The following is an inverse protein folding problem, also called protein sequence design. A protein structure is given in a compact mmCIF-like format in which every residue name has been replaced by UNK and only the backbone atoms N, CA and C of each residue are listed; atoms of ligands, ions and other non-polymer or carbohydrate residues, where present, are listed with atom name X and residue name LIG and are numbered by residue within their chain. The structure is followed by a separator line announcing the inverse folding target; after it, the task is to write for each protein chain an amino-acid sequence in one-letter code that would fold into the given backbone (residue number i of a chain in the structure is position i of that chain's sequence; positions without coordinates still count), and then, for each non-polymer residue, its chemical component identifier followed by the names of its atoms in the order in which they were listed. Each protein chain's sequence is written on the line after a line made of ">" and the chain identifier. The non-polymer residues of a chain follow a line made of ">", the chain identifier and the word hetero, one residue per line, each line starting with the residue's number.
data_IF_448993886809
#
_entry.id   IF_448993886809
#
_cell.length_a   1.000
_cell.length_b   1.000
_cell.length_c   1.000
_cell.angle_alpha   90.00
_cell.angle_beta   90.00
_cell.angle_gamma   90.00
#
_symmetry.space_group_name_H-M   'P 1'
#
loop_
_entity.id
_entity.type
_entity.pdbx_description
1 polymer ?
#
# COMPACT_ATOMS: atom_id res chain seq x y z
N UNK A 1 -16.81 -53.69 -52.12
CA UNK A 1 -16.01 -52.22 -51.73
C UNK A 1 -16.67 -51.29 -51.06
N UNK A 2 -16.70 -50.95 -50.06
CA UNK A 2 -17.42 -49.54 -49.66
C UNK A 2 -16.03 -48.32 -50.08
N UNK A 3 -16.05 -47.47 -50.44
CA UNK A 3 -15.11 -46.38 -50.13
C UNK A 3 -16.16 -44.87 -49.41
N UNK A 4 -15.33 -44.23 -48.30
CA UNK A 4 -15.67 -43.65 -47.32
C UNK A 4 -15.40 -42.46 -47.71
N UNK A 5 -16.59 -41.35 -47.97
CA UNK A 5 -16.40 -39.82 -47.88
C UNK A 5 -16.29 -39.61 -46.33
N UNK A 6 -15.22 -38.61 -46.42
CA UNK A 6 -14.72 -37.87 -45.04
C UNK A 6 -15.08 -36.81 -45.71
N UNK A 7 -16.18 -36.23 -44.49
CA UNK A 7 -15.88 -34.71 -44.72
C UNK A 7 -15.62 -33.72 -43.99
N UNK A 8 -14.45 -33.24 -44.07
CA UNK A 8 -14.15 -31.88 -43.47
C UNK A 8 -14.86 -30.83 -42.51
N UNK A 9 -15.47 -30.94 -41.06
CA UNK A 9 -16.32 -29.70 -40.61
C UNK A 9 -14.59 -28.93 -40.33
N UNK A 10 -14.41 -27.80 -40.84
CA UNK A 10 -13.61 -26.93 -40.51
C UNK A 10 -14.69 -25.73 -39.48
N UNK A 11 -14.51 -26.13 -38.02
CA UNK A 11 -15.55 -24.96 -37.02
C UNK A 11 -14.60 -23.95 -37.59
N UNK A 12 -15.37 -22.83 -37.94
CA UNK A 12 -14.75 -21.35 -37.83
C UNK A 12 -15.39 -20.92 -35.89
N UNK A 13 -14.57 -20.77 -34.99
CA UNK A 13 -14.92 -20.20 -33.90
C UNK A 13 -14.37 -18.69 -33.98
N UNK A 14 -15.59 -18.25 -34.11
CA UNK A 14 -15.56 -16.70 -34.08
C UNK A 14 -15.55 -16.22 -32.56
N UNK A 15 -13.97 -15.44 -32.36
CA UNK A 15 -13.32 -14.58 -31.21
C UNK A 15 -14.40 -13.65 -31.12
N UNK A 16 -15.28 -13.65 -29.82
CA UNK A 16 -16.26 -12.47 -29.84
C UNK A 16 -15.06 -11.55 -28.92
N UNK A 17 -14.59 -10.84 -29.46
CA UNK A 17 -13.60 -9.58 -28.95
C UNK A 17 -14.51 -8.58 -28.65
N UNK A 18 -15.03 -8.84 -27.24
CA UNK A 18 -16.07 -7.97 -26.05
C UNK A 18 -14.71 -7.04 -26.01
N UNK A 19 -14.97 -5.63 -26.81
CA UNK A 19 -14.01 -4.41 -26.66
C UNK A 19 -14.71 -3.94 -25.39
N UNK A 20 -14.17 -3.81 -23.81
CA UNK A 20 -14.21 -3.24 -22.80
C UNK A 20 -13.14 -1.43 -23.68
N UNK A 21 -14.11 -0.57 -23.88
CA UNK A 21 -13.03 0.86 -24.78
C UNK A 21 -13.13 1.26 -23.10
N UNK A 22 -12.06 1.79 -22.38
CA UNK A 22 -11.85 2.77 -21.40
C UNK A 22 -11.92 2.34 -19.63
N UNK A 23 -11.14 2.12 -19.15
CA UNK A 23 -11.04 2.43 -18.04
C UNK A 23 -10.40 3.89 -17.64
N UNK A 24 -10.86 4.87 -17.38
CA UNK A 24 -10.23 5.98 -16.63
C UNK A 24 -9.51 5.31 -15.59
N UNK A 25 -7.70 5.85 -15.20
CA UNK A 25 -6.95 5.00 -14.48
C UNK A 25 -8.15 4.33 -13.31
N UNK A 26 -8.06 2.92 -13.11
CA UNK A 26 -8.73 2.33 -12.08
C UNK A 26 -7.87 2.48 -10.64
N UNK A 27 -6.51 2.28 -10.63
CA UNK A 27 -6.07 2.79 -9.14
C UNK A 27 -4.90 3.52 -9.28
N UNK A 28 -4.37 4.73 -8.80
CA UNK A 28 -3.76 5.64 -9.07
C UNK A 28 -2.46 4.95 -7.93
N UNK A 29 -1.33 5.44 -8.02
CA UNK A 29 -0.31 5.41 -6.75
C UNK A 29 0.81 6.27 -7.08
N UNK A 30 1.36 6.79 -5.72
CA UNK A 30 2.38 7.43 -5.04
C UNK A 30 3.29 6.98 -4.62
N UNK A 31 4.30 7.29 -4.77
CA UNK A 31 5.58 6.91 -4.11
C UNK A 31 6.29 7.95 -3.12
N UNK A 32 6.45 7.90 -1.93
CA UNK A 32 7.35 8.65 -0.95
C UNK A 32 7.93 7.93 0.18
N UNK A 33 8.87 8.56 0.55
CA UNK A 33 9.67 8.26 2.01
C UNK A 33 9.19 7.49 3.01
N UNK A 34 7.92 7.85 2.82
CA UNK A 34 6.68 6.92 4.14
C UNK A 34 7.08 8.02 5.26
N UNK A 35 6.83 7.59 6.12
CA UNK A 35 6.65 7.87 7.99
C UNK A 35 7.19 7.33 8.78
N UNK A 36 8.20 7.77 9.89
CA UNK A 36 9.03 6.97 10.75
C UNK A 36 7.79 5.51 11.36
N UNK A 37 9.03 4.98 11.69
CA UNK A 37 8.05 3.87 12.76
C UNK A 37 7.43 4.74 13.54
N UNK A 38 6.28 3.69 13.93
CA UNK A 38 5.27 4.11 15.13
C UNK A 38 5.88 3.96 16.13
N UNK A 39 6.00 4.99 17.39
CA UNK A 39 6.50 5.52 18.34
C UNK A 39 7.96 5.97 18.19
N UNK A 40 8.17 6.07 16.75
CA UNK A 40 9.65 6.61 16.83
C UNK A 40 10.60 5.48 16.72
N UNK A 41 10.55 4.41 16.51
CA UNK A 41 11.25 3.22 16.27
C UNK A 41 11.80 3.51 14.94
N UNK A 42 13.48 3.67 15.02
CA UNK A 42 14.24 4.08 13.90
C UNK A 42 14.93 2.81 13.25
N UNK A 43 14.72 1.70 13.52
CA UNK A 43 15.20 0.32 13.21
C UNK A 43 13.79 -1.03 12.61
N UNK A 44 12.95 -0.37 12.03
CA UNK A 44 12.11 -0.95 11.33
C UNK A 44 12.00 0.54 9.66
N UNK A 45 11.06 -0.81 8.76
CA UNK A 45 10.53 0.18 7.35
C UNK A 45 10.07 1.27 7.57
N UNK A 46 9.82 1.82 6.73
CA UNK A 46 8.42 2.99 6.68
C UNK A 46 7.45 2.41 6.96
N UNK A 47 6.55 3.15 7.47
CA UNK A 47 4.92 3.19 7.66
C UNK A 47 3.71 4.54 6.60
N UNK A 48 2.46 3.69 6.71
CA UNK A 48 2.32 5.05 5.62
C UNK A 48 2.18 6.47 6.59
N UNK A 49 1.67 6.95 6.05
CA UNK A 49 1.79 8.50 6.40
C UNK A 49 0.33 8.70 7.33
N UNK A 50 -0.55 7.99 6.29
CA UNK A 50 -2.11 7.76 6.93
C UNK A 50 -2.17 6.57 8.05
N UNK A 51 -0.93 5.50 8.37
CA UNK A 51 -1.55 4.72 9.69
C UNK A 51 -2.30 5.18 11.07
N UNK A 52 -2.43 6.44 11.35
CA UNK A 52 -3.03 7.33 12.14
C UNK A 52 -4.52 7.71 11.80
N UNK A 53 -4.90 7.62 10.32
CA UNK A 53 -5.93 7.67 10.18
C UNK A 53 -7.21 6.65 10.75
N UNK A 54 -8.50 7.00 10.88
CA UNK A 54 -9.47 6.50 11.67
C UNK A 54 -10.02 5.19 10.13
N UNK A 55 -9.98 4.19 10.42
CA UNK A 55 -10.70 2.99 9.84
C UNK A 55 -8.70 2.33 8.98
N UNK A 56 -7.94 3.08 9.12
CA UNK A 56 -6.63 2.37 8.49
C UNK A 56 -5.93 1.46 9.72
N UNK A 57 -5.49 0.09 8.90
CA UNK A 57 -4.89 -0.50 9.76
C UNK A 57 -3.67 -0.98 9.51
N UNK A 58 -2.38 -0.74 9.76
CA UNK A 58 -1.25 -1.55 9.80
C UNK A 58 -0.85 -3.26 10.45
N UNK A 59 -0.49 -3.57 9.14
CA UNK A 59 0.18 -4.95 9.59
C UNK A 59 1.82 -5.34 9.56
N UNK A 60 2.49 -5.30 10.66
CA UNK A 60 4.02 -5.28 10.77
C UNK A 60 3.96 -6.56 10.79
N UNK A 61 5.46 -7.08 10.22
CA UNK A 61 5.83 -8.57 10.25
C UNK A 61 6.68 -9.09 11.37
N UNK A 62 7.33 -7.75 12.75
CA UNK A 62 7.89 -8.12 13.52
C UNK A 62 7.40 -9.50 14.33
N UNK A 63 6.42 -10.12 14.15
CA UNK A 63 5.54 -11.49 14.99
C UNK A 63 6.97 -12.14 14.81
N UNK A 64 7.25 -11.81 13.46
CA UNK A 64 8.03 -13.58 12.65
C UNK A 64 6.86 -14.44 11.59
N UNK A 65 5.59 -13.63 11.27
CA UNK A 65 4.74 -14.75 10.87
C UNK A 65 3.62 -13.36 10.37
N UNK A 66 3.00 -13.83 8.74
CA UNK A 66 1.98 -13.25 8.34
C UNK A 66 0.84 -13.35 8.70
N UNK A 67 -0.31 -12.76 9.16
CA UNK A 67 -1.36 -13.06 9.83
C UNK A 67 -2.21 -14.18 9.10
N UNK A 68 -2.99 -15.46 9.08
CA UNK A 68 -3.40 -15.75 8.48
C UNK A 68 -5.14 -16.21 8.26
N UNK A 69 -5.18 -15.30 9.45
CA UNK A 69 -6.67 -15.03 10.13
C UNK A 69 -7.22 -13.65 10.32
N UNK A 70 -8.48 -13.27 10.36
CA UNK A 70 -8.94 -11.82 11.00
C UNK A 70 -8.39 -10.96 9.50
N UNK A 71 -9.03 -9.46 9.58
CA UNK A 71 -8.70 -9.06 8.79
C UNK A 71 -8.50 -8.60 7.18
N UNK A 72 -6.96 -8.92 7.29
CA UNK A 72 -6.10 -9.24 6.31
C UNK A 72 -5.32 -10.43 6.19
N UNK A 73 -6.05 -11.56 5.73
CA UNK A 73 -5.75 -12.66 5.75
C UNK A 73 -4.63 -13.10 4.44
N UNK A 74 -3.40 -13.73 4.81
CA UNK A 74 -2.09 -13.74 4.12
C UNK A 74 -2.46 -14.85 3.38
N UNK A 75 -1.64 -15.70 2.83
CA UNK A 75 -1.54 -17.00 2.29
C UNK A 75 -0.16 -17.11 0.98
N UNK A 76 0.21 -18.15 1.22
CA UNK A 76 1.31 -18.38 -0.60
C UNK A 76 1.13 -19.44 -1.18
N UNK A 77 0.97 -19.42 -2.35
CA UNK A 77 0.32 -20.19 -3.31
C UNK A 77 1.30 -21.62 -3.34
N UNK A 78 2.35 -21.27 -3.19
CA UNK A 78 4.09 -22.87 -3.29
C UNK A 78 4.51 -22.62 -1.83
N UNK A 79 3.73 -23.78 -1.13
CA UNK A 79 3.77 -23.55 0.25
C UNK A 79 5.41 -24.35 0.66
N UNK A 80 6.02 -23.77 -0.48
CA UNK A 80 7.52 -24.84 -0.14
C UNK A 80 8.35 -24.01 0.85
N UNK A 81 7.77 -23.11 1.53
CA UNK A 81 8.98 -22.04 2.16
C UNK A 81 9.58 -20.98 1.90
N UNK A 82 9.66 -20.91 -0.06
CA UNK A 82 10.78 -19.90 -0.42
C UNK A 82 10.04 -18.63 -0.08
N UNK A 83 8.63 -18.05 0.00
CA UNK A 83 7.74 -17.33 0.21
C UNK A 83 7.67 -17.03 1.86
N UNK A 84 7.71 -16.48 2.60
CA UNK A 84 7.66 -15.73 4.41
C UNK A 84 8.21 -14.98 4.77
N UNK A 85 7.90 -14.78 6.14
CA UNK A 85 8.48 -13.57 6.87
C UNK A 85 10.05 -13.91 6.91
N UNK A 86 10.83 -13.22 6.78
CA UNK A 86 12.01 -13.01 6.85
C UNK A 86 13.16 -12.04 8.07
N UNK A 87 13.79 -11.65 8.10
CA UNK A 87 14.87 -10.91 8.50
C UNK A 87 16.67 -11.00 7.91
N UNK A 88 16.73 -10.19 7.31
CA UNK A 88 18.38 -10.24 6.91
C UNK A 88 18.52 -8.74 6.22
N UNK A 89 19.05 -8.89 4.77
CA UNK A 89 19.90 -7.62 4.37
C UNK A 89 18.77 -6.86 3.96
N UNK A 90 17.86 -7.62 2.99
CA UNK A 90 16.87 -6.93 2.12
C UNK A 90 15.47 -6.76 2.66
N UNK A 91 15.53 -6.15 3.76
CA UNK A 91 14.56 -5.76 4.65
C UNK A 91 14.19 -3.93 3.94
N UNK A 92 13.01 -3.76 3.47
CA UNK A 92 12.47 -2.82 2.86
C UNK A 92 13.75 -1.09 4.39
N UNK A 93 14.05 -0.52 3.61
CA UNK A 93 14.30 0.47 4.79
C UNK A 93 13.71 1.50 5.05
N UNK A 94 13.95 2.09 6.13
CA UNK A 94 13.46 2.83 6.48
C UNK A 94 13.51 4.26 6.13
N UNK A 95 12.28 5.53 6.38
CA UNK A 95 11.71 6.42 6.15
C UNK A 95 12.65 7.73 5.60
N UNK A 96 13.95 7.91 6.40
CA UNK A 96 15.42 8.57 6.23
C UNK A 96 16.12 7.70 5.38
N UNK A 97 15.78 6.77 5.04
CA UNK A 97 16.93 5.63 4.33
C UNK A 97 17.68 4.79 5.32
N UNK A 98 17.42 4.79 6.38
CA UNK A 98 18.10 3.89 7.31
C UNK A 98 17.58 2.05 6.99
N UNK A 99 19.04 1.62 7.60
CA UNK A 99 18.99 0.46 7.34
C UNK A 99 17.66 -0.48 8.78
N UNK A 100 16.74 -0.88 7.55
CA UNK A 100 15.81 -1.87 8.94
C UNK A 100 16.49 -3.14 9.44
N UNK A 101 16.42 -3.63 10.24
CA UNK A 101 16.95 -4.39 11.59
C UNK A 101 15.60 -5.32 11.67
N UNK A 102 13.95 -5.35 11.26
CA UNK A 102 13.14 -5.80 11.65
C UNK A 102 12.97 -7.12 10.64
N UNK A 103 11.46 -7.18 10.77
CA UNK A 103 11.04 -8.56 10.09
C UNK A 103 10.42 -7.90 8.93
N UNK A 104 10.14 -8.60 7.69
CA UNK A 104 9.23 -8.24 6.33
C UNK A 104 8.72 -9.54 5.80
N UNK A 105 8.11 -9.23 4.68
CA UNK A 105 7.59 -10.42 3.72
C UNK A 105 8.25 -10.55 2.63
N UNK A 106 8.18 -11.26 2.28
CA UNK A 106 8.84 -11.62 1.02
C UNK A 106 8.26 -12.71 0.00
N UNK A 107 8.41 -12.74 -1.04
CA UNK A 107 7.92 -13.59 -1.77
C UNK A 107 9.01 -13.52 -3.08
N UNK A 108 9.13 -15.22 -3.89
CA UNK A 108 10.40 -15.35 -4.11
C UNK A 108 10.24 -16.72 -5.11
N UNK A 109 10.78 -16.92 -6.11
CA UNK A 109 11.08 -18.05 -6.64
C UNK A 109 9.17 -18.57 -7.23
N UNK A 110 8.96 -17.75 -8.37
CA UNK A 110 7.82 -18.56 -9.09
C UNK A 110 6.12 -18.29 -8.12
N UNK A 111 6.69 -17.92 -6.93
CA UNK A 111 5.22 -17.66 -5.68
C UNK A 111 4.78 -16.77 -5.97
N UNK A 112 3.37 -16.71 -4.97
CA UNK A 112 2.34 -14.94 -5.17
C UNK A 112 1.86 -15.62 -3.53
N UNK A 113 2.05 -14.41 -2.92
CA UNK A 113 1.18 -14.14 -1.75
C UNK A 113 -0.17 -13.65 -1.89
N UNK A 114 -1.25 -14.16 -1.40
CA UNK A 114 -2.49 -13.72 -1.11
C UNK A 114 -2.89 -12.80 0.07
N UNK A 115 -3.17 -11.84 -0.35
CA UNK A 115 -4.21 -11.26 0.94
C UNK A 115 -5.52 -11.22 0.58
N UNK A 116 -6.14 -11.66 1.26
CA UNK A 116 -7.46 -11.64 1.34
C UNK A 116 -8.44 -10.47 2.62
N UNK A 117 -9.38 -9.86 2.49
CA UNK A 117 -9.80 -9.00 3.04
C UNK A 117 -11.37 -8.97 3.31
N UNK A 118 -11.20 -8.62 4.66
CA UNK A 118 -12.80 -8.90 4.76
C UNK A 118 -13.66 -7.77 4.66
N UNK A 119 -13.01 -6.99 4.39
CA UNK A 119 -13.96 -5.32 3.75
C UNK A 119 -13.14 -5.06 2.98
N UNK A 120 -13.83 -4.40 2.07
CA UNK A 120 -13.94 -3.44 0.68
C UNK A 120 -12.86 -2.10 1.25
N UNK A 121 -11.72 -1.95 0.73
CA UNK A 121 -10.60 -1.02 1.04
C UNK A 121 -11.09 -0.19 -0.45
N UNK A 122 -10.23 1.60 -0.33
CA UNK A 122 -10.20 2.45 -0.93
C UNK A 122 -8.48 2.85 -1.25
N UNK A 123 -7.86 2.43 0.08
CA UNK A 123 -6.75 2.22 -0.26
C UNK A 123 -5.67 1.28 0.56
N UNK A 124 -4.30 1.39 0.33
CA UNK A 124 -3.74 0.23 0.28
C UNK A 124 -1.95 0.93 0.41
N UNK A 125 -1.01 0.85 1.35
CA UNK A 125 0.26 0.91 1.25
C UNK A 125 1.26 0.44 1.79
N UNK A 126 2.54 0.39 1.27
CA UNK A 126 3.47 -0.69 1.61
C UNK A 126 4.74 -0.24 1.62
N UNK A 127 5.98 -0.24 2.25
CA UNK A 127 7.14 -0.26 2.24
C UNK A 127 7.73 -1.04 1.00
N UNK A 128 7.82 -0.71 0.49
CA UNK A 128 9.00 -1.79 -1.07
C UNK A 128 9.86 -1.63 -0.80
N UNK A 129 10.63 -2.40 -0.62
CA UNK A 129 12.46 -2.38 -0.53
C UNK A 129 13.24 -3.06 -1.04
N UNK A 130 14.12 -3.39 -1.79
CA UNK A 130 15.14 -4.31 -2.80
C UNK A 130 14.24 -4.86 -3.78
N UNK A 131 13.81 -3.15 -4.53
CA UNK A 131 12.83 -3.55 -5.69
C UNK A 131 13.42 -4.21 -7.03
N UNK A 132 13.20 -5.18 -7.22
CA UNK A 132 13.85 -6.59 -8.32
C UNK A 132 12.62 -6.22 -9.56
N UNK A 133 13.28 -6.60 -10.67
CA UNK A 133 11.96 -7.49 -11.87
C UNK A 133 11.42 -8.39 -11.04
N UNK A 134 10.39 -8.62 -12.30
CA UNK A 134 9.48 -9.70 -12.03
C UNK A 134 8.35 -9.67 -11.42
N UNK A 135 8.35 -8.99 -10.51
CA UNK A 135 7.30 -8.81 -9.37
C UNK A 135 5.91 -7.81 -10.15
N UNK A 136 4.73 -8.35 -9.81
CA UNK A 136 3.68 -8.10 -10.32
C UNK A 136 2.90 -7.96 -9.08
N UNK A 137 2.02 -6.75 -9.01
CA UNK A 137 0.81 -6.10 -7.80
C UNK A 137 -0.50 -6.12 -8.29
N UNK A 138 -1.37 -7.15 -7.74
CA UNK A 138 -2.57 -6.90 -9.00
C UNK A 138 -4.17 -6.75 -7.81
N UNK A 139 -4.77 -6.32 -7.55
CA UNK A 139 -5.63 -5.43 -7.29
C UNK A 139 -7.29 -5.99 -7.40
N UNK A 140 -7.70 -6.77 -7.12
CA UNK A 140 -9.33 -7.46 -7.27
C UNK A 140 -10.57 -7.24 -6.33
N UNK A 141 -11.32 -6.90 -7.17
CA UNK A 141 -12.68 -7.15 -6.55
C UNK A 141 -13.33 -8.07 -6.72
N UNK A 142 -13.57 -8.96 -5.35
CA UNK A 142 -14.18 -10.58 -5.10
C UNK A 142 -15.76 -10.19 -5.19
N UNK A 143 -16.34 -10.58 -6.88
CA UNK A 143 -17.85 -10.78 -6.72
C UNK A 143 -18.51 -11.54 -6.58
N UNK A 144 -20.19 -11.24 -6.26
CA UNK A 144 -20.85 -12.30 -5.64
C UNK A 144 -20.91 -14.15 -6.29
N UNK A 145 -20.21 -13.85 -7.50
CA UNK A 145 -20.41 -15.91 -8.39
C UNK A 145 -19.26 -16.19 -8.01
N UNK A 146 -18.91 -16.03 -7.04
CA UNK A 146 -17.39 -16.03 -6.71
C UNK A 146 -15.89 -16.32 -7.71
N UNK A 147 -15.92 -15.56 -8.40
CA UNK A 147 -14.84 -15.08 -9.34
C UNK A 147 -14.34 -13.79 -8.97
N UNK A 148 -13.11 -13.74 -9.20
CA UNK A 148 -12.24 -12.54 -8.59
C UNK A 148 -12.16 -11.62 -10.12
N UNK A 149 -12.68 -10.14 -9.70
CA UNK A 149 -12.83 -9.23 -11.41
C UNK A 149 -11.02 -8.57 -10.77
N UNK A 150 -10.62 -8.32 -12.01
CA UNK A 150 -9.23 -7.54 -11.84
C UNK A 150 -9.44 -6.07 -11.76
N UNK A 151 -8.99 -5.33 -10.94
CA UNK A 151 -9.12 -3.77 -10.99
C UNK A 151 -8.03 -3.10 -11.64
N UNK A 152 -7.02 -3.93 -11.27
CA UNK A 152 -5.93 -3.18 -11.89
C UNK A 152 -4.16 -4.05 -11.48
N UNK A 153 -3.56 -4.18 -12.09
CA UNK A 153 -2.17 -4.73 -11.81
C UNK A 153 -1.39 -3.58 -12.05
N UNK A 154 -0.11 -3.31 -11.44
CA UNK A 154 1.56 -2.97 -11.46
C UNK A 154 2.24 -3.43 -11.77
N UNK A 155 3.50 -3.49 -12.16
CA UNK A 155 4.45 -4.34 -12.46
C UNK A 155 5.77 -3.43 -11.60
N UNK A 156 6.70 -3.98 -11.10
CA UNK A 156 7.94 -3.70 -10.70
C UNK A 156 8.60 -2.17 -11.55
N UNK A 157 8.32 -2.31 -13.15
CA UNK A 157 8.62 -1.76 -14.23
C UNK A 157 8.18 -0.12 -14.29
N UNK A 158 6.68 -0.04 -13.40
CA UNK A 158 5.60 1.09 -13.08
C UNK A 158 6.81 1.90 -11.95
N UNK A 159 7.49 1.16 -11.57
CA UNK A 159 8.30 2.16 -10.08
C UNK A 159 9.40 2.05 -10.41
N UNK A 160 10.33 1.10 -11.12
CA UNK A 160 11.81 1.58 -10.81
C UNK A 160 12.26 2.60 -11.51
N UNK A 161 11.63 3.14 -12.64
CA UNK A 161 11.88 4.63 -13.25
C UNK A 161 11.19 5.31 -12.48
N UNK A 162 10.74 5.77 -11.20
CA UNK A 162 10.49 6.60 -10.14
C UNK A 162 11.13 7.30 -9.43
N UNK A 163 11.48 8.42 -9.57
CA UNK A 163 12.87 9.31 -8.94
C UNK A 163 12.64 9.48 -7.85
N UNK A 164 11.32 9.53 -6.78
CA UNK A 164 10.79 9.24 -5.60
C UNK A 164 11.38 7.74 -4.56
N UNK A 165 11.63 6.52 -6.07
CA UNK A 165 12.75 5.51 -5.05
C UNK A 165 13.94 6.45 -4.68
N UNK A 166 14.53 5.32 -3.50
CA UNK A 166 16.17 6.12 -3.23
C UNK A 166 16.91 4.56 -3.42
N UNK A 167 18.04 4.49 -3.29
CA UNK A 167 18.94 3.29 -3.73
C UNK A 167 19.54 3.34 -2.55
N UNK A 168 19.47 1.99 -1.96
CA UNK A 168 20.17 1.11 -0.92
C UNK A 168 21.62 0.50 -1.02
N UNK A 169 22.81 0.83 -0.46
CA UNK A 169 23.79 0.14 -0.68
C UNK A 169 24.39 -0.73 -0.48
N UNK A 170 23.86 -1.30 1.36
CA UNK A 170 23.45 -2.46 1.63
C UNK A 170 23.11 -3.60 0.41
N UNK A 171 22.24 -3.13 0.07
CA UNK A 171 20.82 -3.79 -1.02
C UNK A 171 21.52 -3.85 -2.60
N UNK A 172 23.06 -3.82 -2.60
CA UNK A 172 23.92 -3.72 -3.96
C UNK A 172 23.30 -2.32 -4.70
N UNK A 173 22.59 -1.57 -4.03
CA UNK A 173 21.85 0.16 -4.61
C UNK A 173 20.55 -0.18 -5.50
N UNK A 174 19.58 -0.95 -4.28
CA UNK A 174 18.20 -1.66 -4.98
C UNK A 174 17.33 -0.36 -4.52
N UNK A 175 16.33 -0.33 -5.40
CA UNK A 175 15.54 0.76 -4.91
C UNK A 175 14.79 0.32 -3.88
N UNK A 176 14.42 1.74 -3.06
CA UNK A 176 13.39 1.12 -1.97
C UNK A 176 12.21 2.47 -1.82
N UNK A 177 11.32 2.38 -0.93
CA UNK A 177 10.39 3.85 -1.00
C UNK A 177 8.84 3.31 -0.78
N UNK A 178 8.33 4.06 0.05
CA UNK A 178 6.45 3.44 0.57
C UNK A 178 6.01 3.84 -0.39
N UNK A 179 5.04 2.47 -1.10
CA UNK A 179 4.03 3.00 -2.37
C UNK A 179 2.81 2.76 -1.59
N UNK A 180 2.19 4.01 -2.27
CA UNK A 180 1.06 4.10 -1.49
C UNK A 180 0.18 3.45 -3.23
N UNK A 181 -0.78 3.11 -2.99
CA UNK A 181 -2.04 2.89 -4.31
C UNK A 181 -3.30 3.05 -3.47
N UNK A 182 -4.41 3.98 -4.07
CA UNK A 182 -5.91 4.07 -4.26
C UNK A 182 -6.19 4.76 -5.07
N UNK A 183 -7.96 4.18 -4.43
CA UNK A 183 -9.30 4.69 -5.59
C UNK A 183 -8.99 6.21 -5.90
N UNK A 184 -9.64 6.14 -7.26
CA UNK A 184 -10.30 7.10 -7.50
C UNK A 184 -11.76 7.31 -7.89
N UNK A 185 -12.00 6.33 -7.70
CA UNK A 185 -13.83 6.31 -7.73
C UNK A 185 -14.32 4.94 -6.79
N UNK A 186 -15.79 4.49 -6.91
CA UNK A 186 -15.55 3.45 -6.29
C UNK A 186 -15.53 1.76 -7.56
N UNK A 187 -15.51 1.89 -8.46
CA UNK A 187 -14.89 0.91 -9.78
C UNK A 187 -13.61 0.43 -9.40
N UNK A 188 -12.45 0.98 -8.47
CA UNK A 188 -11.51 0.93 -8.40
C UNK A 188 -11.43 0.54 -6.58
N UNK A 189 -12.59 0.02 -6.07
CA UNK A 189 -12.24 -0.67 -4.87
C UNK A 189 -12.02 -2.26 -4.96
N UNK A 190 -10.90 -2.39 -3.74
CA UNK A 190 -10.89 -3.72 -3.82
C UNK A 190 -10.82 -4.48 -2.53
N UNK A 191 -11.09 -5.77 -2.54
CA UNK A 191 -10.78 -7.15 -1.12
C UNK A 191 -9.94 -7.64 -1.34
N UNK A 192 -9.02 -8.25 -2.45
CA UNK A 192 -8.15 -8.95 -2.84
C UNK A 192 -6.60 -8.07 -3.57
N UNK A 193 -5.80 -8.65 -2.79
CA UNK A 193 -4.70 -8.18 -3.18
C UNK A 193 -3.71 -9.47 -3.17
N UNK A 194 -2.81 -9.51 -4.90
CA UNK A 194 -2.11 -10.51 -5.07
C UNK A 194 -0.68 -10.05 -5.42
N UNK A 195 0.60 -10.48 -4.72
CA UNK A 195 1.69 -10.43 -4.91
C UNK A 195 2.35 -11.25 -5.57
N UNK A 196 2.68 -10.83 -6.41
CA UNK A 196 3.38 -12.49 -7.25
C UNK A 196 5.00 -11.83 -7.65
N UNK A 197 6.04 -13.20 -7.50
CA UNK A 197 6.95 -13.12 -8.46
C UNK A 197 7.65 -13.66 -9.48
N UNK A 198 7.36 -13.64 -10.46
CA UNK A 198 7.15 -14.81 -11.65
C UNK A 198 9.04 -15.73 -11.31
N UNK A 199 9.90 -14.49 -11.15
CA UNK A 199 10.99 -15.43 -11.79
C UNK A 199 11.41 -17.10 -10.35
N UNK A 200 11.91 -18.14 -11.28
CA UNK A 200 12.48 -18.99 -10.70
C UNK A 200 14.19 -19.07 -10.13
N UNK A 201 14.54 -17.67 -11.08
CA UNK A 201 16.34 -18.22 -10.66
C UNK A 201 16.69 -16.83 -10.21
N UNK A 202 15.75 -15.88 -9.37
CA UNK A 202 16.32 -14.94 -8.93
C UNK A 202 15.93 -13.70 -8.58
N UNK A 203 15.54 -13.01 -7.48
CA UNK A 203 14.89 -11.24 -7.37
C UNK A 203 14.09 -11.94 -6.32
N UNK A 204 13.44 -10.72 -5.92
CA UNK A 204 11.97 -11.09 -4.84
C UNK A 204 11.33 -9.76 -4.50
N UNK A 205 9.92 -10.23 -4.33
CA UNK A 205 9.18 -9.21 -3.50
C UNK A 205 9.30 -8.87 -2.09
N UNK A 206 10.30 -7.94 -1.47
CA UNK A 206 10.61 -7.49 -0.40
C UNK A 206 9.43 -6.52 -0.02
N UNK A 207 8.33 -6.48 1.00
CA UNK A 207 7.76 -5.58 1.48
C UNK A 207 7.54 -5.52 3.69
N UNK A 208 7.68 -4.16 3.95
CA UNK A 208 7.32 -4.28 5.15
C UNK A 208 5.64 -3.66 5.05
N UNK A 209 5.50 -3.34 6.99
CA UNK A 209 4.22 -2.59 6.87
C UNK A 209 3.11 -1.85 5.67
N UNK A 210 2.29 -3.26 6.15
CA UNK A 210 1.41 -3.01 5.19
C UNK A 210 0.07 -1.76 5.47
N UNK A 211 -0.26 -1.39 5.13
CA UNK A 211 -1.30 -0.55 5.43
C UNK A 211 -2.43 -0.16 4.48
N UNK A 212 -3.81 -0.72 5.02
CA UNK A 212 -5.00 -0.83 4.61
C UNK A 212 -5.71 0.54 5.12
N UNK A 213 -6.88 1.08 4.59
CA UNK A 213 -7.90 1.66 5.19
C UNK A 213 -8.99 1.30 4.19
N UNK A 214 -9.98 1.10 5.20
CA UNK A 214 -11.58 0.30 5.23
C UNK A 214 -12.16 1.70 4.26
N UNK A 215 -12.67 1.80 3.21
CA UNK A 215 -13.84 2.29 2.72
C UNK A 215 -14.10 2.39 1.32
N UNK A 216 -14.48 2.75 0.51
CA UNK A 216 -15.55 2.82 -0.93
C UNK A 216 -15.51 4.04 -1.30
N UNK A 217 -15.30 4.06 -2.61
CA UNK A 217 -15.07 5.38 -3.40
C UNK A 217 -13.69 5.81 -3.65
N UNK A 218 -13.81 7.26 -4.11
CA UNK A 218 -12.43 7.72 -3.96
C UNK A 218 -11.77 7.97 -2.61
N UNK A 219 -10.43 7.47 -2.47
CA UNK A 219 -9.95 7.85 -1.22
C UNK A 219 -8.74 9.26 -1.61
N UNK A 220 -8.99 10.18 -0.79
CA UNK A 220 -8.49 11.71 -0.74
C UNK A 220 -7.29 11.94 -0.41
N UNK A 221 -6.62 11.66 -1.25
CA UNK A 221 -4.93 11.22 -0.78
C UNK A 221 -4.20 12.81 -0.05
N UNK A 222 -5.06 14.10 -0.75
CA UNK A 222 -3.63 14.85 -0.44
C UNK A 222 -4.56 15.78 0.76
N UNK A 223 -5.91 15.33 0.73
CA UNK A 223 -7.17 16.22 2.14
C UNK A 223 -6.16 15.09 3.40
N UNK A 224 -6.67 13.88 3.06
CA UNK A 224 -6.03 13.35 4.55
C UNK A 224 -4.63 13.22 4.79
N UNK A 225 -3.92 13.93 3.88
CA UNK A 225 -2.24 14.68 4.22
C UNK A 225 -2.50 15.85 5.11
N UNK A 226 -3.21 16.65 4.48
CA UNK A 226 -3.83 17.89 5.25
C UNK A 226 -3.86 17.37 6.67
N UNK A 227 -5.19 16.55 6.93
CA UNK A 227 -5.52 16.09 8.26
C UNK A 227 -4.71 16.26 8.93
N UNK A 228 -3.15 16.10 8.97
CA UNK A 228 -2.45 15.43 9.83
C UNK A 228 -1.58 17.15 10.12
N UNK A 229 -1.81 18.16 9.50
CA UNK A 229 -1.09 19.54 10.03
C UNK A 229 -2.39 19.69 10.97
N UNK A 230 -2.36 19.60 12.16
CA UNK A 230 -3.61 20.81 13.24
C UNK A 230 -3.34 22.29 12.69
N UNK A 231 -4.08 22.73 13.29
CA UNK A 231 -4.16 24.44 12.60
C UNK A 231 -3.19 24.82 14.06
N UNK A 232 -2.15 25.73 12.86
CA UNK A 232 -1.50 26.64 14.03
C UNK A 232 -2.04 26.79 15.14
N UNK A 233 -1.13 26.97 16.14
CA UNK A 233 -1.40 27.81 17.48
C UNK A 233 -1.96 29.46 17.90
N UNK A 234 -2.09 29.71 16.34
CA UNK A 234 -1.96 31.40 16.14
C UNK A 234 -2.49 32.24 16.35
N UNK A 235 -4.09 31.57 16.85
CA UNK A 235 -5.47 32.80 16.90
C UNK A 235 -5.79 32.85 18.20
N UNK A 236 -5.68 31.72 18.96
CA UNK A 236 -6.49 31.78 20.71
C UNK A 236 -6.01 32.43 21.29
N UNK A 237 -4.02 32.54 21.71
CA UNK A 237 -3.30 33.47 22.66
C UNK A 237 -3.43 35.03 22.12
N UNK A 238 -4.08 35.64 20.55
CA UNK A 238 -3.89 37.21 20.60
C UNK A 238 -5.02 37.40 21.32
N UNK A 239 -6.55 36.99 21.23
CA UNK A 239 -7.37 37.68 21.85
C UNK A 239 -7.67 37.61 23.69
N UNK A 240 -6.93 36.79 24.09
CA UNK A 240 -6.55 36.73 25.84
C UNK A 240 -5.44 37.79 26.00
N UNK A 241 -4.66 37.98 25.57
CA UNK A 241 -3.91 39.37 25.78
C UNK A 241 -4.31 40.76 25.37
N UNK A 242 -5.03 41.00 24.90
CA UNK A 242 -5.89 42.28 24.25
C UNK A 242 -6.99 42.51 25.24
N UNK A 243 -7.80 41.97 25.64
CA UNK A 243 -9.05 41.95 26.46
C UNK A 243 -8.18 42.17 28.56
N UNK A 244 -7.13 41.67 28.52
CA UNK A 244 -6.52 41.80 29.84
C UNK A 244 -6.10 42.94 30.50
N UNK A 245 -5.46 43.60 29.77
CA UNK A 245 -4.76 45.04 30.02
C UNK A 245 -6.24 46.25 29.89
N UNK A 246 -6.60 46.20 29.28
CA UNK A 246 -8.18 47.48 29.41
C UNK A 246 -9.18 47.50 30.64
N UNK A 247 -9.02 46.31 31.61
CA UNK A 247 -9.49 46.01 32.64
C UNK A 247 -9.17 46.25 34.29
N UNK A 248 -7.87 46.30 34.03
CA UNK A 248 -6.96 46.21 35.06
C UNK A 248 -6.47 47.64 35.65
N UNK A 249 -6.82 48.97 35.13
CA UNK A 249 -6.75 50.27 35.38
C UNK A 249 -7.78 51.11 35.76
N UNK A 250 -9.47 50.34 35.80
CA UNK A 250 -10.36 51.07 36.55
C UNK A 250 -10.63 50.95 37.72
N UNK A 251 -9.75 49.87 38.78
CA UNK A 251 -9.98 49.23 40.25
C UNK A 251 -9.20 50.02 41.14
N UNK A 252 -8.27 51.48 40.72
CA UNK A 252 -7.64 51.69 41.66
C UNK A 252 -7.91 53.29 41.62
N UNK A 253 -9.01 53.60 41.93
CA UNK A 253 -9.73 54.72 42.36
C UNK A 253 -10.54 54.97 43.18
N UNK A 254 -10.69 53.88 43.87
CA UNK A 254 -11.95 53.32 45.04
C UNK A 254 -11.31 52.60 46.22
N UNK A 255 -10.56 53.05 47.17
CA UNK A 255 -9.96 52.46 48.56
C UNK A 255 -8.87 53.35 48.47
N UNK A 256 -8.70 54.35 48.94
CA UNK A 256 -7.65 55.25 49.72
C UNK A 256 -7.92 56.34 50.26
N UNK A 257 -8.16 57.09 51.46
CA UNK A 257 -8.64 58.35 52.02
C UNK A 257 -8.49 59.75 50.63
#
# INVERSE_FOLDING_TARGET
>A
MKLINVFYIAALSTIAALGYSSSAQAISFKITSGAPGLNGETNQGAFSEFSKLKETTTIDFNSGSAPTAGFAKYSFANNTGASSVRSDQWAPAGSTGERNGSKYLAVFNGDAATIKLDKTLNYFGIDWGAVSENNTFSFYQSVKDGKDALVKSFTSADLLNNKALFNASWQGGQGNGYVHFYSDSIADNFNKIVISQSSTVGGGFESDNHSFHQGTGKFNFDDNLKAKSVPEPGIVLGLLATGGMFLRKRSQKLSQE
#
